data_IF_686119954041
#
_entry.id   IF_686119954041
#
_cell.length_a   1.000
_cell.length_b   1.000
_cell.length_c   1.000
_cell.angle_alpha   90.00
_cell.angle_beta   90.00
_cell.angle_gamma   90.00
#
_symmetry.space_group_name_H-M   'P 1'
#
loop_
_entity.id
_entity.type
_entity.pdbx_description
1 polymer ?
#
# COMPACT_ATOMS: atom_id res chain seq x y z
N UNK A 1 -1.61 -2.63 12.36
CA UNK A 1 -1.62 -1.74 12.28
C UNK A 1 -3.13 -0.82 10.94
N UNK A 2 -4.18 -0.68 10.63
CA UNK A 2 -4.75 0.07 9.52
C UNK A 2 -3.76 0.59 8.60
N UNK A 3 -4.70 0.39 7.25
CA UNK A 3 -3.76 1.00 6.41
C UNK A 3 -3.54 3.14 6.62
N UNK A 4 -5.15 3.02 6.61
CA UNK A 4 -5.11 4.82 7.05
C UNK A 4 -4.29 5.16 8.52
N UNK A 5 -4.24 4.33 9.01
CA UNK A 5 -3.62 4.67 10.05
C UNK A 5 -2.07 5.13 9.67
N UNK A 6 -1.55 3.89 9.08
CA UNK A 6 -0.14 4.13 8.43
C UNK A 6 -0.08 4.76 7.26
N UNK A 7 -0.86 5.43 6.81
CA UNK A 7 -0.98 6.90 5.66
C UNK A 7 -0.41 7.95 6.20
N UNK A 8 -1.48 7.87 7.69
CA UNK A 8 -1.60 9.19 8.32
C UNK A 8 -0.54 9.49 9.41
N UNK A 9 0.04 8.29 10.11
CA UNK A 9 1.49 8.46 10.84
C UNK A 9 2.57 8.86 9.69
N UNK A 10 2.45 8.41 9.02
CA UNK A 10 3.65 9.15 7.73
C UNK A 10 3.42 10.46 7.46
N UNK A 11 1.86 10.73 6.89
CA UNK A 11 1.85 11.89 6.22
C UNK A 11 2.20 13.29 7.43
N UNK A 12 1.75 13.13 8.74
CA UNK A 12 2.24 13.46 9.88
C UNK A 12 3.55 13.68 10.14
N UNK A 13 4.17 12.84 10.40
CA UNK A 13 5.73 12.60 10.79
C UNK A 13 6.57 13.89 9.42
N UNK A 14 5.66 13.48 8.16
CA UNK A 14 6.47 14.37 7.13
C UNK A 14 6.06 15.88 6.86
N UNK A 15 4.88 16.52 8.04
CA UNK A 15 4.60 17.39 8.49
C UNK A 15 3.34 18.38 6.96
N UNK A 16 3.12 16.84 6.83
CA UNK A 16 2.14 17.22 5.08
C UNK A 16 0.29 17.49 5.78
N UNK A 17 -0.32 18.19 5.38
CA UNK A 17 -1.81 18.07 5.70
C UNK A 17 -2.46 17.30 4.80
N UNK A 18 -3.50 16.90 5.09
CA UNK A 18 -4.68 16.32 4.38
C UNK A 18 -5.22 16.95 2.90
N UNK A 19 -5.01 18.37 3.07
CA UNK A 19 -5.11 19.31 1.65
C UNK A 19 -3.97 19.18 0.62
N UNK A 20 -2.84 18.63 1.36
CA UNK A 20 -1.62 18.37 0.37
C UNK A 20 -2.10 17.35 -0.21
N UNK A 21 -1.85 16.15 0.52
CA UNK A 21 -2.13 14.88 0.19
C UNK A 21 -3.40 15.09 -1.01
N UNK A 22 -4.46 15.80 -0.80
CA UNK A 22 -5.35 15.85 -1.91
C UNK A 22 -5.32 15.95 -2.90
N UNK A 23 -4.26 17.18 -2.93
CA UNK A 23 -4.25 18.01 -3.99
C UNK A 23 -2.94 17.34 -4.91
N UNK A 24 -2.13 16.70 -3.77
CA UNK A 24 -1.10 15.79 -5.02
C UNK A 24 -1.33 14.18 -5.61
N UNK A 25 -2.52 13.84 -4.78
CA UNK A 25 -2.80 12.70 -5.30
C UNK A 25 -3.63 12.17 -7.01
N UNK A 26 -3.91 13.47 -6.98
CA UNK A 26 -4.93 14.36 -7.13
C UNK A 26 -6.61 13.51 -6.40
N UNK A 27 -7.22 14.04 -5.52
CA UNK A 27 -8.29 13.63 -5.39
C UNK A 27 -9.10 14.72 -4.05
N UNK A 28 -10.51 14.74 -4.14
CA UNK A 28 -11.09 15.12 -3.12
C UNK A 28 -10.47 14.89 -1.41
N UNK A 29 -10.72 16.04 -1.26
CA UNK A 29 -9.96 16.15 0.85
C UNK A 29 -11.06 15.09 1.45
N UNK A 30 -12.12 15.39 1.30
CA UNK A 30 -13.44 14.80 2.05
C UNK A 30 -13.31 12.78 1.43
N UNK A 31 -12.73 12.48 0.57
CA UNK A 31 -12.49 11.50 0.35
C UNK A 31 -11.38 10.62 0.63
N UNK A 32 -10.12 11.49 0.59
CA UNK A 32 -8.81 11.51 1.51
C UNK A 32 -9.24 11.19 2.76
N UNK A 33 -9.69 11.93 3.29
CA UNK A 33 -9.61 12.05 4.89
C UNK A 33 -10.37 10.49 5.48
N UNK A 34 -11.43 10.10 4.48
CA UNK A 34 -11.98 8.60 4.62
C UNK A 34 -11.08 7.34 4.36
N UNK A 35 -10.07 8.05 3.50
CA UNK A 35 -8.84 6.66 3.39
C UNK A 35 -8.18 6.76 4.63
N UNK A 36 -8.02 7.65 5.36
CA UNK A 36 -7.16 7.81 6.78
C UNK A 36 -8.04 7.24 7.89
N UNK A 37 -9.31 7.41 7.94
CA UNK A 37 -10.11 6.86 8.45
C UNK A 37 -10.51 5.50 8.26
N UNK A 38 -9.99 4.78 7.73
CA UNK A 38 -10.49 3.64 6.88
C UNK A 38 -11.94 3.38 6.85
N UNK A 39 -12.71 4.01 6.33
CA UNK A 39 -13.79 3.96 5.78
C UNK A 39 -13.74 3.71 4.79
N UNK A 40 -13.10 3.94 3.37
CA UNK A 40 -13.09 4.05 1.72
C UNK A 40 -11.61 3.49 1.84
N UNK A 41 -11.74 2.85 0.44
CA UNK A 41 -10.31 1.91 0.47
C UNK A 41 -9.98 2.94 -0.63
N UNK A 42 -8.92 3.27 -0.84
CA UNK A 42 -7.99 3.55 -1.65
C UNK A 42 -8.08 2.86 -3.63
N UNK A 43 -7.89 3.49 -4.34
CA UNK A 43 -8.32 2.68 -5.39
C UNK A 43 -6.44 2.46 -5.68
N UNK A 44 -5.80 1.64 -6.84
CA UNK A 44 -4.68 0.91 -6.92
C UNK A 44 -4.25 2.36 -7.13
N UNK A 45 -4.16 3.53 -8.17
CA UNK A 45 -3.77 4.37 -8.75
C UNK A 45 -3.75 5.20 -7.41
N UNK A 46 -4.40 5.75 -6.72
CA UNK A 46 -4.41 6.13 -5.68
C UNK A 46 -3.36 6.06 -4.82
N UNK A 47 -3.56 4.53 -4.12
CA UNK A 47 -2.50 3.69 -3.18
C UNK A 47 -0.97 4.09 -3.52
N UNK A 48 -0.83 3.98 -5.23
CA UNK A 48 0.23 4.36 -6.05
C UNK A 48 0.93 5.20 -5.94
N UNK A 49 0.49 6.56 -5.75
CA UNK A 49 0.58 8.15 -5.41
C UNK A 49 0.64 8.26 -3.79
N UNK A 50 -0.14 7.68 -3.08
CA UNK A 50 0.18 7.83 -2.19
C UNK A 50 1.27 7.27 -1.18
N UNK A 51 1.48 6.26 -1.50
CA UNK A 51 3.23 5.92 -1.30
C UNK A 51 4.24 6.60 -1.95
N UNK A 52 4.14 6.76 -3.33
CA UNK A 52 5.26 7.59 -4.13
C UNK A 52 5.52 8.56 -3.16
N UNK A 53 4.27 9.44 -2.55
CA UNK A 53 4.27 11.42 -2.17
C UNK A 53 4.64 10.74 -0.74
N UNK A 54 4.73 9.92 -0.32
CA UNK A 54 5.09 9.12 1.46
C UNK A 54 6.32 8.77 1.68
N UNK A 55 6.56 8.34 0.54
CA UNK A 55 8.00 7.66 0.38
C UNK A 55 7.43 6.15 1.27
N UNK A 56 6.43 5.80 1.31
CA UNK A 56 6.04 4.73 2.07
C UNK A 56 6.49 2.92 1.16
N UNK A 57 6.68 1.80 1.46
CA UNK A 57 6.89 0.93 1.19
C UNK A 57 5.81 0.35 1.26
N UNK A 58 5.16 -0.14 -0.34
CA UNK A 58 3.49 -0.59 -0.34
C UNK A 58 4.10 -2.16 0.64
N UNK A 59 4.92 -3.14 0.51
CA UNK A 59 4.64 -4.02 1.86
C UNK A 59 4.56 -3.74 2.86
N UNK A 60 5.08 -3.04 3.47
CA UNK A 60 5.16 -2.22 4.82
C UNK A 60 3.61 -1.83 4.97
N UNK A 61 2.89 -1.23 3.78
CA UNK A 61 1.43 -0.52 4.01
C UNK A 61 0.12 -1.54 3.53
N UNK A 62 0.72 -2.67 3.17
CA UNK A 62 -0.11 -3.88 3.27
C UNK A 62 0.32 -4.75 3.74
N UNK A 63 1.12 -4.92 4.55
CA UNK A 63 1.55 -6.07 5.70
C UNK A 63 1.79 -7.24 5.02
N UNK A 64 2.44 -7.02 4.03
CA UNK A 64 2.99 -8.42 2.62
C UNK A 64 3.91 -8.95 3.51
N UNK A 65 4.69 -8.51 4.38
CA UNK A 65 6.18 -9.17 5.24
C UNK A 65 5.44 -10.43 5.64
N UNK A 66 4.22 -10.15 6.16
CA UNK A 66 3.54 -11.31 7.00
C UNK A 66 3.47 -12.64 6.25
N UNK A 67 3.32 -12.33 4.62
CA UNK A 67 3.15 -13.24 3.83
C UNK A 67 4.55 -14.09 3.29
N UNK A 68 5.65 -12.83 3.77
CA UNK A 68 6.91 -13.84 3.20
C UNK A 68 6.90 -14.67 4.68
N UNK A 69 6.80 -14.61 5.46
CA UNK A 69 7.06 -15.52 7.09
C UNK A 69 6.00 -16.91 7.63
N UNK A 70 4.82 -16.35 6.61
CA UNK A 70 3.97 -17.72 6.85
C UNK A 70 3.80 -18.65 6.15
N UNK A 71 5.14 -18.67 4.75
CA UNK A 71 4.97 -20.07 4.25
C UNK A 71 5.85 -20.53 3.30
N UNK A 72 7.25 -20.25 4.07
CA UNK A 72 8.04 -21.52 3.40
C UNK A 72 7.87 -22.31 1.73
N UNK A 73 6.52 -22.87 2.52
CA UNK A 73 5.98 -24.02 1.72
C UNK A 73 5.39 -23.15 0.35
N UNK A 74 4.27 -21.89 0.63
CA UNK A 74 3.43 -21.36 -0.47
C UNK A 74 4.39 -20.47 -1.26
N UNK A 75 5.52 -19.90 -0.75
CA UNK A 75 6.92 -19.13 -1.58
C UNK A 75 7.49 -20.41 -2.54
N UNK A 76 7.52 -21.85 -1.54
CA UNK A 76 8.16 -22.60 -2.45
C UNK A 76 7.25 -23.50 -3.75
N UNK A 77 6.21 -23.43 -3.83
CA UNK A 77 5.22 -23.81 -4.48
C UNK A 77 4.95 -22.61 -5.55
N UNK A 78 4.87 -21.85 -5.10
CA UNK A 78 5.22 -20.12 -6.45
C UNK A 78 6.33 -20.55 -7.02
N UNK A 79 7.39 -20.84 -6.57
CA UNK A 79 9.10 -20.95 -7.43
C UNK A 79 8.83 -21.78 -8.03
N UNK A 80 7.61 -23.42 -7.55
CA UNK A 80 8.08 -24.34 -8.80
C UNK A 80 7.06 -24.39 -9.62
N UNK A 81 6.15 -23.12 -9.57
CA UNK A 81 4.63 -23.03 -10.61
C UNK A 81 5.12 -21.80 -11.78
N UNK A 82 6.11 -20.86 -10.96
CA UNK A 82 7.22 -20.22 -11.90
C UNK A 82 7.97 -20.93 -13.24
N UNK A 83 9.03 -21.80 -12.42
CA UNK A 83 9.86 -22.40 -13.20
C UNK A 83 9.25 -23.29 -14.24
N UNK A 84 7.82 -23.61 -13.84
CA UNK A 84 7.36 -24.69 -14.77
C UNK A 84 6.99 -23.50 -16.18
N UNK A 85 6.21 -22.29 -15.96
CA UNK A 85 5.90 -21.71 -16.26
C UNK A 85 6.97 -20.82 -17.44
N UNK A 86 8.22 -20.96 -17.23
CA UNK A 86 9.21 -20.19 -17.49
C UNK A 86 10.01 -21.37 -18.33
N UNK A 87 10.03 -22.79 -18.35
CA UNK A 87 9.89 -23.68 -19.21
C UNK A 87 8.85 -23.71 -20.64
N UNK A 88 7.76 -23.47 -20.52
CA UNK A 88 6.70 -23.81 -21.18
C UNK A 88 6.17 -22.66 -22.18
N UNK A 89 7.14 -21.48 -21.75
CA UNK A 89 7.46 -20.20 -22.42
C UNK A 89 7.59 -19.87 -23.48
#
# INVERSE_FOLDING_TARGET
MNIGTKIRNKREDMDLLQSDMARLIPMNQSNYSKIERDIQEPSMEQLRRICQILNLDPRYLLELDEFETISQKDMELLHDIKILIEKHS
#
